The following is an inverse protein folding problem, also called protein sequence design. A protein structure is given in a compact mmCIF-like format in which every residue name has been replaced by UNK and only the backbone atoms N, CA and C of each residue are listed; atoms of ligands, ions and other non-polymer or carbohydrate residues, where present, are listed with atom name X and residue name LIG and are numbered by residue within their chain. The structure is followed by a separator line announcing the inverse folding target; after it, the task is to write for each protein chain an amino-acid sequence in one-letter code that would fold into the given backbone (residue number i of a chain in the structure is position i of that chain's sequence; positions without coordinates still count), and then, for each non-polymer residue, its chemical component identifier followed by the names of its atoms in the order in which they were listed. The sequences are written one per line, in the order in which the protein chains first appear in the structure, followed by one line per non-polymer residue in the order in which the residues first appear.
data_IF_301552492753
#
_entry.id   IF_301552492753
#
_cell.length_a   1.000
_cell.length_b   1.000
_cell.length_c   1.000
_cell.angle_alpha   90.00
_cell.angle_beta   90.00
_cell.angle_gamma   90.00
#
_symmetry.space_group_name_H-M   'P 1'
#
loop_
_entity.id
_entity.type
_entity.pdbx_description
1 polymer ?
#
# COMPACT_ATOMS: atom_id res chain seq x y z
N UNK A 1 -8.37 -20.77 20.69
CA UNK A 1 -9.73 -21.29 19.86
C UNK A 1 -8.87 -22.57 19.33
N UNK A 2 -10.23 -23.67 19.33
CA UNK A 2 -10.10 -25.13 18.97
C UNK A 2 -9.87 -24.99 17.60
N UNK A 3 -8.71 -25.76 16.94
CA UNK A 3 -9.07 -25.99 15.76
C UNK A 3 -10.37 -26.13 14.51
N UNK A 4 -10.54 -26.22 13.56
CA UNK A 4 -11.76 -26.37 13.38
C UNK A 4 -12.00 -27.68 13.04
N UNK A 5 -11.00 -28.65 13.07
CA UNK A 5 -10.54 -30.24 12.62
C UNK A 5 -10.35 -31.06 13.83
N UNK A 6 -10.38 -30.33 15.15
CA UNK A 6 -9.70 -31.08 16.45
C UNK A 6 -11.45 -31.74 16.36
N UNK A 7 -10.36 -33.18 17.00
CA UNK A 7 -11.29 -34.28 17.43
C UNK A 7 -12.26 -34.10 18.26
N UNK A 8 -11.73 -33.07 19.64
CA UNK A 8 -12.69 -32.40 20.67
C UNK A 8 -12.69 -31.06 20.50
N UNK A 9 -13.70 -30.58 20.36
CA UNK A 9 -14.23 -28.99 20.55
C UNK A 9 -13.83 -28.78 21.94
N UNK A 10 -14.33 -27.32 22.77
CA UNK A 10 -14.93 -27.18 23.92
C UNK A 10 -16.56 -27.61 23.87
N UNK A 11 -17.42 -28.08 22.70
CA UNK A 11 -18.49 -28.21 22.90
C UNK A 11 -18.53 -30.01 23.39
N UNK A 12 -17.69 -30.62 22.23
CA UNK A 12 -17.60 -32.11 22.49
C UNK A 12 -16.68 -32.87 23.99
N UNK A 13 -16.09 -31.45 24.75
CA UNK A 13 -15.62 -31.26 26.11
C UNK A 13 -17.03 -31.42 27.17
N UNK A 14 -17.15 -30.22 26.55
CA UNK A 14 -18.95 -30.11 27.96
C UNK A 14 -19.94 -31.45 27.44
N UNK A 15 -19.90 -32.02 26.05
CA UNK A 15 -20.78 -32.97 26.16
C UNK A 15 -20.10 -34.68 26.90
N UNK A 16 -18.93 -34.64 27.45
CA UNK A 16 -18.44 -35.93 28.30
C UNK A 16 -18.72 -35.48 29.82
N UNK A 17 -18.93 -33.91 29.93
CA UNK A 17 -19.42 -33.58 31.41
C UNK A 17 -20.86 -34.01 32.06
N UNK A 18 -21.41 -33.28 30.71
CA UNK A 18 -22.78 -33.88 30.66
C UNK A 18 -23.02 -35.17 30.99
N UNK A 19 -22.48 -36.28 29.88
CA UNK A 19 -22.99 -37.56 30.22
C UNK A 19 -22.46 -38.11 31.43
N UNK A 20 -21.39 -37.31 31.95
CA UNK A 20 -20.60 -37.95 33.30
C UNK A 20 -21.82 -37.77 34.16
N UNK A 21 -22.32 -36.47 34.50
CA UNK A 21 -23.45 -36.01 35.36
C UNK A 21 -24.55 -36.88 35.43
N UNK A 22 -24.95 -37.39 34.06
CA UNK A 22 -25.95 -38.36 33.68
C UNK A 22 -25.63 -39.71 33.96
N UNK A 23 -24.49 -39.78 35.02
CA UNK A 23 -24.71 -41.32 35.79
C UNK A 23 -23.47 -42.16 34.72
N UNK A 24 -22.93 -41.85 33.44
CA UNK A 24 -22.32 -42.79 32.48
C UNK A 24 -20.76 -42.93 32.86
N UNK A 25 -20.52 -44.07 32.53
CA UNK A 25 -18.96 -44.35 33.73
C UNK A 25 -18.33 -43.86 32.70
N UNK A 26 -17.22 -43.56 32.81
CA UNK A 26 -16.25 -42.81 31.86
C UNK A 26 -15.56 -43.91 30.87
N UNK A 27 -15.32 -45.20 30.77
CA UNK A 27 -15.14 -46.10 29.63
C UNK A 27 -16.37 -45.90 28.75
N UNK A 28 -17.57 -45.87 28.86
CA UNK A 28 -18.68 -45.80 27.83
C UNK A 28 -18.74 -44.57 27.61
N UNK A 29 -18.64 -43.59 27.81
CA UNK A 29 -18.48 -42.08 27.70
C UNK A 29 -16.91 -42.13 26.19
N UNK A 30 -16.09 -42.94 26.70
CA UNK A 30 -14.60 -42.88 25.85
C UNK A 30 -14.77 -43.58 24.43
N UNK A 31 -15.72 -44.65 24.74
CA UNK A 31 -16.27 -45.18 23.30
C UNK A 31 -17.34 -44.20 22.47
N UNK A 32 -18.34 -44.04 23.32
CA UNK A 32 -19.45 -43.35 22.68
C UNK A 32 -18.76 -42.16 22.10
N UNK A 33 -17.95 -41.09 22.41
CA UNK A 33 -17.31 -40.05 21.90
C UNK A 33 -16.24 -40.26 21.21
N UNK A 34 -15.88 -41.53 20.84
CA UNK A 34 -14.43 -42.42 19.67
C UNK A 34 -13.17 -41.82 21.12
N UNK A 35 -12.89 -41.37 21.96
CA UNK A 35 -11.74 -40.91 22.56
C UNK A 35 -11.64 -42.38 23.23
N UNK A 36 -10.01 -41.62 24.05
CA UNK A 36 -9.34 -42.34 24.69
C UNK A 36 -9.75 -42.33 26.39
N UNK A 37 -10.08 -43.23 27.37
CA UNK A 37 -10.25 -43.07 28.62
C UNK A 37 -9.60 -41.99 29.76
N UNK A 38 -8.10 -41.78 29.36
CA UNK A 38 -7.58 -41.14 29.91
C UNK A 38 -7.60 -39.58 28.93
N UNK A 39 -8.75 -39.25 28.44
CA UNK A 39 -9.29 -37.78 27.96
C UNK A 39 -10.12 -37.69 28.23
N UNK A 40 -10.91 -38.50 28.91
CA UNK A 40 -12.31 -38.25 29.06
C UNK A 40 -11.66 -38.30 31.11
N UNK A 41 -11.12 -38.86 31.76
CA UNK A 41 -10.69 -38.48 32.73
C UNK A 41 -9.94 -36.99 33.14
N UNK A 42 -9.18 -36.59 31.84
CA UNK A 42 -8.46 -35.36 31.94
C UNK A 42 -9.33 -34.44 31.99
N UNK A 43 -10.85 -34.61 31.10
CA UNK A 43 -11.70 -33.66 31.54
C UNK A 43 -12.17 -33.61 32.37
N UNK A 44 -12.80 -34.65 32.85
CA UNK A 44 -13.61 -34.38 34.43
C UNK A 44 -12.85 -33.79 35.38
N UNK A 45 -11.49 -34.26 35.16
CA UNK A 45 -10.73 -33.22 36.35
C UNK A 45 -10.42 -31.96 36.13
N UNK A 46 -10.36 -31.82 35.04
CA UNK A 46 -10.26 -30.50 35.13
C UNK A 46 -11.39 -29.60 35.34
N UNK A 47 -12.49 -30.06 34.94
CA UNK A 47 -14.23 -29.48 35.16
C UNK A 47 -14.19 -29.75 36.56
N UNK A 48 -13.99 -30.98 37.30
CA UNK A 48 -14.06 -30.14 38.83
C UNK A 48 -12.93 -29.70 39.41
N UNK A 49 -12.00 -29.23 38.91
CA UNK A 49 -10.99 -28.01 39.52
C UNK A 49 -11.45 -27.14 39.03
N UNK A 50 -12.06 -26.66 37.78
CA UNK A 50 -12.36 -25.23 37.19
C UNK A 50 -13.31 -24.81 36.72
N UNK A 51 -14.25 -26.04 36.83
CA UNK A 51 -15.56 -25.79 36.42
C UNK A 51 -15.71 -25.19 34.44
N UNK A 52 -16.14 -24.38 33.92
CA UNK A 52 -16.89 -24.73 32.76
C UNK A 52 -15.16 -23.86 32.35
N UNK A 53 -14.23 -23.46 32.91
CA UNK A 53 -13.16 -22.50 32.34
C UNK A 53 -12.69 -23.36 32.11
N UNK A 54 -12.30 -25.02 32.60
CA UNK A 54 -11.39 -25.71 32.80
C UNK A 54 -11.76 -26.71 31.12
N UNK A 55 -12.68 -26.45 30.38
CA UNK A 55 -12.60 -26.82 29.40
C UNK A 55 -11.95 -26.38 28.20
N UNK A 56 -11.82 -25.01 27.91
CA UNK A 56 -11.08 -24.03 27.69
C UNK A 56 -9.84 -24.44 27.04
N UNK A 57 -9.28 -24.24 25.61
CA UNK A 57 -7.98 -24.74 25.65
C UNK A 57 -6.72 -24.14 26.10
N UNK A 58 -5.78 -24.74 26.61
CA UNK A 58 -4.89 -24.34 26.88
C UNK A 58 -3.38 -23.90 26.44
N UNK A 59 -3.09 -22.84 26.43
CA UNK A 59 -1.56 -23.04 25.79
C UNK A 59 -0.39 -24.29 25.68
N UNK A 60 -0.47 -25.00 24.67
CA UNK A 60 0.56 -25.63 24.52
C UNK A 60 1.99 -25.47 24.99
N UNK A 61 2.45 -24.00 25.01
CA UNK A 61 3.73 -23.58 25.18
C UNK A 61 4.44 -24.05 26.65
N UNK A 62 5.33 -24.52 26.03
CA UNK A 62 6.50 -25.50 27.96
C UNK A 62 6.57 -24.23 28.67
N UNK A 63 6.45 -24.19 30.12
CA UNK A 63 6.48 -23.15 31.35
C UNK A 63 8.20 -23.23 31.23
N UNK A 64 8.98 -24.12 31.04
CA UNK A 64 10.23 -23.72 31.33
C UNK A 64 10.71 -23.84 29.55
N UNK A 65 11.82 -22.60 29.03
CA UNK A 65 12.24 -22.82 27.89
C UNK A 65 13.96 -22.91 28.01
N UNK A 66 15.17 -23.93 28.40
CA UNK A 66 15.83 -23.50 29.22
C UNK A 66 17.11 -23.12 28.03
N UNK A 67 16.75 -23.79 26.52
CA UNK A 67 17.66 -22.63 25.87
C UNK A 67 16.72 -21.68 24.73
N UNK A 68 15.87 -21.03 25.73
CA UNK A 68 15.17 -19.43 25.38
C UNK A 68 16.65 -18.51 25.17
N UNK A 69 16.79 -17.98 24.36
CA UNK A 69 17.78 -16.73 24.71
C UNK A 69 17.41 -15.76 25.30
N UNK A 70 18.22 -15.85 26.05
CA UNK A 70 18.21 -14.58 27.80
C UNK A 70 17.85 -12.80 27.13
N UNK A 71 17.35 -12.66 27.82
CA UNK A 71 16.86 -11.46 27.72
C UNK A 71 17.66 -10.49 27.40
N UNK A 72 18.84 -10.42 28.34
CA UNK A 72 19.99 -9.36 27.65
C UNK A 72 20.76 -9.83 26.37
N UNK A 73 20.53 -11.15 26.18
CA UNK A 73 21.03 -11.46 24.68
C UNK A 73 20.29 -11.02 23.81
N UNK A 74 19.27 -10.91 23.84
CA UNK A 74 18.20 -10.15 23.18
C UNK A 74 18.45 -8.85 22.93
N UNK A 75 18.44 -8.29 23.96
CA UNK A 75 18.41 -6.46 23.85
C UNK A 75 19.73 -6.00 22.92
N UNK A 76 20.90 -7.16 23.43
CA UNK A 76 22.42 -7.17 22.82
C UNK A 76 21.89 -6.66 21.53
N UNK A 77 21.18 -7.94 20.91
CA UNK A 77 21.05 -8.14 19.38
C UNK A 77 20.19 -6.55 19.01
N UNK A 78 19.00 -6.14 19.57
CA UNK A 78 18.57 -5.08 19.13
C UNK A 78 19.21 -3.97 19.18
N UNK A 79 19.91 -3.50 20.73
CA UNK A 79 20.94 -2.35 20.36
C UNK A 79 21.78 -2.15 19.34
N UNK A 80 22.78 -3.10 18.88
CA UNK A 80 24.01 -4.02 17.74
C UNK A 80 22.87 -3.40 16.32
N UNK A 81 21.57 -3.94 16.12
CA UNK A 81 21.02 -3.79 15.20
C UNK A 81 20.57 -2.22 14.57
N UNK A 82 20.15 -1.40 16.05
CA UNK A 82 19.60 -0.04 16.23
C UNK A 82 20.79 0.87 15.78
N UNK A 83 22.26 0.10 16.66
CA UNK A 83 23.31 1.25 16.23
C UNK A 83 23.90 1.45 15.01
N UNK A 84 24.04 -0.15 14.36
CA UNK A 84 25.24 -0.55 13.36
C UNK A 84 24.22 -0.58 12.16
N UNK A 85 22.67 -0.43 11.94
CA UNK A 85 21.84 -0.76 10.49
C UNK A 85 22.13 -1.85 9.66
N UNK A 86 22.85 -2.70 9.99
CA UNK A 86 23.19 -4.18 9.64
C UNK A 86 22.43 -5.34 9.71
N UNK A 87 22.58 -6.51 8.62
CA UNK A 87 21.86 -6.79 8.62
C UNK A 87 22.59 -8.01 9.61
N UNK A 88 21.71 -9.73 9.82
CA UNK A 88 22.01 -10.53 10.55
C UNK A 88 23.25 -11.02 10.83
N UNK A 89 24.19 -11.27 9.33
CA UNK A 89 25.09 -12.02 9.17
C UNK A 89 26.10 -10.87 9.92
N UNK A 90 26.31 -10.03 9.72
CA UNK A 90 27.05 -8.99 10.35
C UNK A 90 27.51 -8.58 11.92
N UNK A 91 25.43 -8.70 12.26
CA UNK A 91 25.37 -8.52 13.53
C UNK A 91 26.22 -10.07 14.13
N UNK A 92 25.75 -11.27 13.76
CA UNK A 92 26.40 -12.56 14.14
C UNK A 92 27.80 -12.34 14.49
N UNK A 93 28.39 -11.23 13.74
CA UNK A 93 30.03 -11.33 13.89
C UNK A 93 30.18 -10.52 15.05
N UNK A 94 29.67 -9.45 15.55
CA UNK A 94 29.60 -8.67 16.34
C UNK A 94 29.05 -8.91 17.95
N UNK A 95 28.14 -9.79 17.89
CA UNK A 95 27.38 -10.39 19.19
C UNK A 95 27.49 -11.31 19.61
N UNK A 96 28.72 -12.64 18.66
CA UNK A 96 28.78 -13.97 19.16
C UNK A 96 27.61 -14.74 18.54
N UNK A 97 26.25 -14.24 18.55
CA UNK A 97 24.85 -15.14 18.63
C UNK A 97 24.65 -15.60 16.96
N UNK A 98 24.35 -16.63 17.03
CA UNK A 98 24.38 -17.65 15.26
C UNK A 98 23.31 -16.79 14.77
N UNK A 99 23.01 -16.52 13.43
CA UNK A 99 23.17 -15.58 12.24
C UNK A 99 21.02 -15.90 12.38
N UNK A 100 20.78 -17.14 12.83
CA UNK A 100 19.34 -17.78 12.46
C UNK A 100 18.79 -17.63 13.97
N UNK A 101 19.63 -17.17 15.22
CA UNK A 101 18.94 -17.03 16.05
C UNK A 101 18.84 -15.69 16.12
N UNK A 102 19.89 -14.71 15.64
CA UNK A 102 19.48 -13.35 15.33
C UNK A 102 18.16 -13.25 14.38
N UNK A 103 17.94 -13.54 13.60
CA UNK A 103 16.90 -13.42 12.67
C UNK A 103 15.63 -13.68 13.39
N UNK A 104 15.58 -14.62 14.39
CA UNK A 104 14.35 -14.73 14.98
C UNK A 104 13.85 -13.52 16.12
N UNK A 105 15.39 -13.73 16.95
CA UNK A 105 15.28 -12.40 17.93
C UNK A 105 14.56 -10.75 16.92
N UNK A 106 15.16 -10.65 16.19
CA UNK A 106 14.55 -9.52 15.08
C UNK A 106 13.44 -9.25 14.97
N UNK A 107 13.04 -11.09 14.49
CA UNK A 107 11.53 -10.60 14.15
C UNK A 107 10.37 -10.96 15.25
N UNK A 108 11.27 -11.47 16.65
CA UNK A 108 10.21 -11.35 17.56
C UNK A 108 10.36 -10.49 18.47
N UNK A 109 10.74 -9.28 17.69
CA UNK A 109 10.61 -7.70 18.45
C UNK A 109 10.40 -6.59 17.52
N UNK A 110 10.12 -6.85 16.48
CA UNK A 110 9.08 -6.66 15.34
C UNK A 110 10.22 -5.53 14.81
N UNK A 111 11.54 -5.91 14.86
CA UNK A 111 12.35 -4.74 14.25
C UNK A 111 12.38 -4.76 12.69
N UNK A 112 12.13 -3.75 11.98
CA UNK A 112 11.94 -3.44 10.42
C UNK A 112 13.10 -4.00 9.68
N UNK A 113 12.77 -4.37 8.36
CA UNK A 113 14.12 -4.87 7.48
C UNK A 113 14.54 -3.85 7.40
N UNK A 114 16.01 -3.83 7.13
CA UNK A 114 16.75 -2.74 6.38
C UNK A 114 16.02 -2.14 5.22
N UNK A 115 15.64 -2.86 4.22
CA UNK A 115 15.33 -2.15 3.32
C UNK A 115 14.07 -1.69 2.82
N UNK A 116 13.34 -0.79 4.60
CA UNK A 116 12.06 -0.63 4.38
C UNK A 116 12.67 0.63 5.64
N UNK A 117 14.17 0.66 5.84
CA UNK A 117 14.46 1.67 6.41
C UNK A 117 15.06 2.89 5.69
N UNK A 118 15.20 3.73 5.76
CA UNK A 118 16.38 4.74 5.80
C UNK A 118 17.64 4.51 5.89
N UNK A 119 19.24 4.24 5.52
CA UNK A 119 20.20 3.99 5.15
C UNK A 119 20.25 5.19 6.42
N UNK A 120 20.32 6.24 6.24
CA UNK A 120 20.86 7.36 7.04
C UNK A 120 20.55 7.71 8.85
N UNK A 121 19.15 7.36 8.40
CA UNK A 121 18.62 8.11 9.59
C UNK A 121 17.88 6.71 10.64
N UNK A 122 17.64 5.40 9.35
CA UNK A 122 17.14 4.28 10.45
C UNK A 122 16.00 4.24 10.05
N UNK A 123 15.12 5.44 9.84
CA UNK A 123 13.55 5.64 9.76
C UNK A 123 12.65 5.01 9.11
N UNK A 124 11.41 4.26 9.61
CA UNK A 124 11.11 3.34 8.48
C UNK A 124 10.26 3.80 7.10
N UNK A 125 11.13 4.04 6.13
CA UNK A 125 10.26 4.51 5.05
C UNK A 125 9.19 3.57 4.38
N UNK A 126 9.21 2.34 4.42
CA UNK A 126 7.75 1.94 3.43
C UNK A 126 6.89 1.95 4.63
N UNK A 127 5.83 2.64 4.69
CA UNK A 127 4.54 2.06 5.17
C UNK A 127 3.91 0.40 4.91
N UNK A 128 3.98 -0.04 6.62
CA UNK A 128 3.57 -1.18 6.35
C UNK A 128 1.69 -1.22 5.89
N UNK A 129 0.83 -2.55 5.59
CA UNK A 129 -0.69 -2.29 5.63
C UNK A 129 -1.40 -1.84 7.02
N UNK A 130 -0.16 -2.35 7.89
CA UNK A 130 -0.85 -1.88 9.35
C UNK A 130 -0.83 -0.63 9.77
N UNK A 131 0.79 -0.06 9.20
CA UNK A 131 0.99 1.34 9.58
C UNK A 131 0.21 2.14 8.69
N UNK A 132 0.09 2.22 7.33
CA UNK A 132 -0.49 3.06 6.60
C UNK A 132 -1.47 3.79 6.93
N UNK A 133 -1.06 5.02 7.38
CA UNK A 133 -2.15 6.22 7.86
C UNK A 133 -2.95 6.60 6.15
N UNK A 134 -4.05 6.13 5.74
CA UNK A 134 -5.08 6.91 4.70
C UNK A 134 -5.48 8.02 5.05
N UNK A 135 -4.82 9.37 4.71
CA UNK A 135 -5.68 10.76 4.82
C UNK A 135 -6.31 10.51 3.84
N UNK A 136 -7.20 11.57 3.88
CA UNK A 136 -8.40 12.27 2.94
C UNK A 136 -8.39 13.90 3.38
N UNK A 137 -8.38 14.64 2.46
CA UNK A 137 -9.18 16.01 2.68
C UNK A 137 -10.68 15.99 2.99
N UNK A 138 -10.82 16.94 3.68
CA UNK A 138 -12.59 17.36 3.81
C UNK A 138 -13.46 17.92 3.05
N UNK A 139 -12.46 18.82 2.08
CA UNK A 139 -13.20 19.49 1.36
C UNK A 139 -12.53 19.97 -0.01
N UNK A 140 -12.91 20.22 -1.46
CA UNK A 140 -12.23 20.15 -2.53
C UNK A 140 -11.24 21.97 -2.39
N UNK A 141 -10.12 21.20 -2.67
CA UNK A 141 -9.23 22.77 -3.20
C UNK A 141 -8.19 22.47 -2.17
N UNK A 142 -8.33 22.05 -0.55
CA UNK A 142 -7.76 21.98 0.54
C UNK A 142 -6.37 20.81 0.02
N UNK A 143 -5.71 20.65 -0.35
CA UNK A 143 -5.12 19.65 -1.21
C UNK A 143 -5.35 19.06 -2.74
N UNK A 144 -4.33 19.62 -3.45
CA UNK A 144 -4.19 18.67 -4.96
C UNK A 144 -2.49 18.32 -4.75
N UNK A 145 -2.80 17.25 -5.66
CA UNK A 145 -1.17 16.71 -6.25
C UNK A 145 -0.94 16.71 -7.48
N UNK A 146 0.43 17.24 -7.55
CA UNK A 146 0.33 16.95 -9.44
C UNK A 146 1.79 15.99 -8.99
N UNK A 147 2.03 15.52 -10.26
CA UNK A 147 3.09 14.85 -10.91
C UNK A 147 3.50 14.46 -12.41
N UNK A 148 4.70 13.94 -12.73
CA UNK A 148 4.57 14.05 -14.26
C UNK A 148 4.94 12.73 -14.68
N UNK A 149 3.94 11.85 -15.31
CA UNK A 149 4.32 10.90 -16.02
C UNK A 149 4.47 10.46 -17.88
N UNK A 150 6.08 10.04 -17.43
CA UNK A 150 6.77 9.63 -19.08
C UNK A 150 6.04 8.61 -19.69
N UNK A 151 5.54 8.94 -21.05
CA UNK A 151 4.85 7.59 -21.81
C UNK A 151 6.23 7.64 -22.85
N UNK A 152 6.23 6.61 -23.64
CA UNK A 152 7.00 6.41 -24.66
C UNK A 152 6.28 6.30 -25.79
N UNK A 153 6.78 7.64 -26.68
CA UNK A 153 6.06 7.75 -27.90
C UNK A 153 5.80 6.23 -28.59
N UNK A 154 4.84 6.29 -29.66
CA UNK A 154 4.18 5.46 -30.44
C UNK A 154 4.34 5.92 -31.76
N UNK A 155 5.07 5.05 -33.02
CA UNK A 155 5.36 5.56 -34.13
C UNK A 155 4.37 5.29 -34.65
N UNK A 156 4.56 5.99 -36.17
CA UNK A 156 3.42 5.70 -37.08
C UNK A 156 3.26 4.74 -37.61
N UNK A 157 2.21 4.21 -37.78
CA UNK A 157 1.52 2.80 -38.01
C UNK A 157 1.68 1.82 -36.80
N UNK A 158 1.92 2.20 -35.75
CA UNK A 158 1.63 2.00 -34.56
C UNK A 158 2.90 0.94 -33.98
N UNK A 159 3.19 0.68 -32.65
CA UNK A 159 4.64 -0.14 -32.03
C UNK A 159 4.16 -1.25 -31.78
N UNK A 160 4.77 -1.91 -31.25
CA UNK A 160 4.84 -3.42 -30.80
C UNK A 160 3.24 -4.24 -30.17
N UNK A 161 2.55 -3.11 -29.93
CA UNK A 161 1.65 -3.61 -29.55
C UNK A 161 0.20 -3.68 -30.90
N UNK A 162 0.57 -3.18 -31.61
CA UNK A 162 0.08 -3.19 -33.32
C UNK A 162 0.48 -4.52 -33.97
N UNK A 163 1.73 -4.61 -33.73
CA UNK A 163 2.27 -5.75 -34.71
C UNK A 163 3.12 -7.08 -33.81
N UNK A 164 2.75 -6.78 -32.32
CA UNK A 164 3.65 -8.16 -31.95
C UNK A 164 5.04 -8.05 -31.53
N UNK A 165 5.59 -8.44 -30.92
CA UNK A 165 6.71 -7.79 -29.91
C UNK A 165 8.40 -8.45 -31.00
N UNK A 166 7.69 -9.26 -32.05
CA UNK A 166 8.97 -9.90 -32.86
C UNK A 166 9.36 -8.76 -34.39
N UNK A 167 7.77 -8.45 -34.56
CA UNK A 167 7.58 -7.29 -35.66
C UNK A 167 8.21 -6.11 -35.13
N UNK A 168 7.68 -5.49 -34.13
CA UNK A 168 8.01 -4.23 -33.69
C UNK A 168 9.78 -4.15 -33.09
N UNK A 169 10.19 -5.14 -33.16
CA UNK A 169 11.90 -5.00 -32.64
C UNK A 169 12.24 -5.20 -34.12
N UNK A 170 11.78 -5.43 -34.38
CA UNK A 170 12.56 -5.31 -36.76
C UNK A 170 12.15 -4.07 -37.03
N UNK A 171 11.50 -3.33 -36.77
CA UNK A 171 10.56 -2.11 -37.35
C UNK A 171 11.53 -0.45 -36.73
N UNK A 172 11.88 -1.33 -35.30
CA UNK A 172 12.72 -0.23 -34.57
C UNK A 172 13.84 0.36 -35.14
N UNK A 173 13.77 1.37 -36.23
CA UNK A 173 14.87 1.88 -36.76
C UNK A 173 15.60 2.94 -35.39
N UNK A 174 16.64 2.02 -35.22
CA UNK A 174 17.89 2.36 -33.94
C UNK A 174 18.32 3.83 -34.62
N UNK A 175 18.06 4.22 -35.17
CA UNK A 175 18.45 5.71 -35.77
C UNK A 175 17.35 6.80 -35.44
N UNK A 176 15.89 6.38 -34.96
CA UNK A 176 15.11 7.57 -35.08
C UNK A 176 14.76 7.38 -33.27
N UNK A 177 15.43 7.68 -32.38
CA UNK A 177 14.73 7.84 -31.44
C UNK A 177 13.42 8.46 -31.02
N UNK A 178 12.07 7.85 -30.80
CA UNK A 178 10.79 8.48 -30.68
C UNK A 178 10.87 9.21 -29.47
N UNK A 179 11.55 8.98 -28.24
CA UNK A 179 11.29 10.05 -27.41
C UNK A 179 10.37 9.56 -26.27
N UNK A 180 9.81 10.52 -25.71
CA UNK A 180 8.86 10.24 -24.59
C UNK A 180 7.60 11.57 -24.55
N UNK A 181 6.43 11.27 -23.97
CA UNK A 181 5.77 12.25 -23.87
C UNK A 181 5.37 12.26 -22.47
N UNK A 182 5.12 13.83 -22.09
CA UNK A 182 5.07 13.83 -20.78
C UNK A 182 4.06 14.28 -20.35
N UNK A 183 3.47 13.42 -19.23
CA UNK A 183 1.95 13.56 -19.26
C UNK A 183 1.73 14.45 -17.55
N UNK A 184 1.29 15.66 -17.68
CA UNK A 184 1.41 16.55 -16.19
C UNK A 184 -0.31 16.54 -16.17
N UNK A 185 -0.25 16.27 -15.16
CA UNK A 185 -1.50 15.77 -13.91
C UNK A 185 -1.80 16.68 -12.64
N UNK A 186 -2.56 16.57 -12.22
CA UNK A 186 -3.17 17.39 -11.03
C UNK A 186 -4.56 16.88 -10.54
N UNK A 187 -4.38 16.26 -9.46
CA UNK A 187 -5.69 15.57 -8.98
C UNK A 187 -5.92 16.64 -7.58
N UNK A 188 -7.52 16.35 -7.25
CA UNK A 188 -7.51 17.11 -5.87
C UNK A 188 -7.76 15.80 -4.90
N UNK A 189 -7.35 16.27 -4.09
CA UNK A 189 -7.07 15.18 -2.76
C UNK A 189 -8.98 14.35 -2.01
N UNK A 190 -9.54 15.61 -2.44
CA UNK A 190 -10.91 15.03 -1.54
C UNK A 190 -11.76 14.56 -2.54
N UNK A 191 -11.71 15.66 -3.71
CA UNK A 191 -12.83 15.02 -5.00
C UNK A 191 -12.23 13.91 -5.79
N UNK A 192 -10.96 13.69 -5.83
CA UNK A 192 -10.56 13.11 -7.03
C UNK A 192 -10.71 13.71 -8.21
N UNK A 193 -10.92 15.00 -8.82
CA UNK A 193 -11.33 15.70 -10.17
C UNK A 193 -9.40 15.67 -10.36
N UNK A 194 -9.28 15.26 -11.65
CA UNK A 194 -8.61 15.04 -12.31
C UNK A 194 -8.32 16.08 -13.62
N UNK A 195 -7.26 16.77 -13.89
CA UNK A 195 -6.39 17.33 -15.03
C UNK A 195 -5.29 17.03 -15.85
N UNK A 196 -5.18 16.59 -16.97
CA UNK A 196 -3.98 16.30 -17.71
C UNK A 196 -3.63 16.68 -18.71
N UNK A 197 -2.76 17.38 -19.20
CA UNK A 197 -1.75 17.38 -20.42
C UNK A 197 -1.04 16.64 -20.90
N UNK A 198 -0.61 16.57 -22.31
CA UNK A 198 0.27 16.12 -23.03
C UNK A 198 1.41 17.00 -23.59
N UNK A 199 2.59 17.71 -22.79
CA UNK A 199 3.46 18.23 -23.22
C UNK A 199 4.42 17.82 -23.75
N UNK A 200 5.69 18.56 -24.13
CA UNK A 200 7.07 18.32 -24.66
C UNK A 200 8.02 17.86 -23.79
N UNK A 201 7.71 18.09 -22.35
CA UNK A 201 8.64 18.32 -21.25
C UNK A 201 8.32 18.21 -20.19
N UNK A 202 9.32 18.10 -19.04
CA UNK A 202 9.36 18.23 -17.72
C UNK A 202 9.73 19.43 -17.07
N UNK A 203 9.92 20.33 -18.01
CA UNK A 203 10.88 21.41 -17.25
C UNK A 203 10.20 22.23 -16.53
N UNK A 204 11.04 22.78 -15.99
CA UNK A 204 10.29 24.25 -14.91
C UNK A 204 9.01 25.00 -15.50
N UNK A 205 9.52 25.75 -16.09
CA UNK A 205 8.59 26.63 -17.01
C UNK A 205 7.31 25.75 -17.79
N UNK A 206 7.42 24.94 -18.39
CA UNK A 206 6.71 24.06 -18.80
C UNK A 206 5.78 23.20 -17.53
N UNK A 207 5.95 23.11 -16.37
CA UNK A 207 5.41 22.93 -14.88
C UNK A 207 4.65 24.19 -14.49
N UNK A 208 5.72 24.68 -14.66
CA UNK A 208 4.79 25.96 -14.22
C UNK A 208 3.42 26.48 -14.62
N UNK A 209 3.22 26.63 -16.48
CA UNK A 209 2.27 26.75 -17.55
C UNK A 209 1.37 25.93 -17.07
N UNK A 210 1.51 24.33 -16.81
CA UNK A 210 0.91 23.67 -16.83
C UNK A 210 -0.32 23.76 -15.53
N UNK A 211 0.34 24.04 -14.44
CA UNK A 211 0.10 24.00 -13.14
C UNK A 211 -1.36 25.49 -13.23
N UNK A 212 -0.74 26.67 -14.44
CA UNK A 212 -1.68 27.87 -14.29
C UNK A 212 -3.28 27.46 -14.78
N UNK A 213 -3.30 26.83 -16.37
CA UNK A 213 -4.13 25.98 -16.71
C UNK A 213 -4.92 24.95 -15.84
N UNK A 214 -4.31 24.33 -15.19
CA UNK A 214 -4.98 23.30 -14.21
C UNK A 214 -5.96 24.30 -12.86
N UNK A 215 -5.39 25.23 -12.63
CA UNK A 215 -5.79 26.12 -11.61
C UNK A 215 -7.43 26.71 -12.12
N UNK A 216 -7.06 27.03 -13.23
CA UNK A 216 -7.94 27.78 -14.16
C UNK A 216 -9.43 26.48 -14.47
N UNK A 217 -8.65 25.04 -14.58
CA UNK A 217 -9.84 23.79 -15.15
C UNK A 217 -10.53 23.80 -13.84
N UNK A 218 -9.67 24.04 -12.57
CA UNK A 218 -10.29 23.53 -11.19
C UNK A 218 -11.40 24.31 -10.99
N UNK A 219 -11.16 25.78 -11.10
CA UNK A 219 -11.98 26.68 -10.83
C UNK A 219 -12.94 26.74 -11.56
N UNK A 220 -12.99 26.47 -12.98
CA UNK A 220 -14.57 26.07 -13.63
C UNK A 220 -15.18 24.88 -13.35
N UNK A 221 -14.67 23.71 -12.24
CA UNK A 221 -15.17 22.84 -11.92
C UNK A 221 -15.53 22.88 -10.79
N UNK A 222 -15.65 23.80 -9.78
CA UNK A 222 -16.04 24.44 -8.54
C UNK A 222 -14.95 24.24 -7.16
N UNK A 223 -13.60 24.13 -8.10
CA UNK A 223 -12.74 24.56 -6.82
C UNK A 223 -12.18 25.91 -7.32
N UNK A 224 -12.72 26.72 -6.92
CA UNK A 224 -12.23 28.30 -6.74
C UNK A 224 -11.09 28.57 -5.94
N UNK A 225 -10.65 27.78 -5.55
CA UNK A 225 -9.64 28.14 -4.28
C UNK A 225 -8.82 27.10 -3.56
N UNK A 226 -7.13 26.63 -4.88
CA UNK A 226 -6.58 25.67 -4.25
C UNK A 226 -5.92 26.21 -2.57
N UNK A 227 -5.49 25.57 -1.67
CA UNK A 227 -4.64 26.08 -0.75
C UNK A 227 -3.58 25.26 -0.58
N UNK A 228 -3.50 24.30 -0.76
CA UNK A 228 -1.50 23.37 -1.21
C UNK A 228 -1.89 22.52 -2.16
N UNK A 229 -0.61 22.70 -2.63
CA UNK A 229 0.22 21.78 -3.46
C UNK A 229 0.57 20.93 -3.24
N UNK A 230 0.56 19.75 -3.24
CA UNK A 230 2.13 18.43 -3.49
C UNK A 230 2.26 18.01 -4.33
N UNK A 231 3.56 18.06 -4.21
CA UNK A 231 4.89 17.87 -5.81
C UNK A 231 5.55 16.40 -4.85
N UNK A 232 6.37 15.48 -5.69
CA UNK A 232 7.64 14.98 -5.25
C UNK A 232 8.96 16.36 -5.05
N UNK A 233 10.08 16.26 -5.13
CA UNK A 233 11.13 16.88 -4.68
C UNK A 233 12.42 17.20 -6.24
N UNK A 234 11.49 16.72 -7.25
CA UNK A 234 12.25 16.90 -8.48
C UNK A 234 12.23 18.78 -8.43
N UNK A 235 13.48 18.79 -9.20
CA UNK A 235 14.13 20.32 -9.47
C UNK A 235 13.34 20.97 -10.24
N UNK A 236 12.49 20.42 -11.14
CA UNK A 236 10.94 21.27 -11.83
C UNK A 236 10.08 22.10 -11.12
N UNK A 237 9.73 21.43 -9.45
CA UNK A 237 8.62 21.94 -8.87
C UNK A 237 9.41 22.74 -7.75
N UNK A 238 10.39 22.52 -7.46
CA UNK A 238 11.64 23.51 -6.41
C UNK A 238 11.08 24.88 -6.64
N UNK A 239 11.52 25.61 -7.56
CA UNK A 239 11.78 26.68 -7.83
C UNK A 239 10.39 27.51 -8.82
N UNK A 240 10.90 26.23 -10.09
CA UNK A 240 9.90 26.91 -11.33
C UNK A 240 8.09 27.26 -10.56
N UNK A 241 7.60 26.81 -9.94
CA UNK A 241 6.12 26.46 -8.96
C UNK A 241 5.84 27.73 -8.13
N UNK A 242 7.46 28.29 -7.61
CA UNK A 242 7.12 29.36 -6.50
C UNK A 242 6.28 30.08 -6.65
N UNK A 243 6.52 30.62 -8.30
CA UNK A 243 5.70 32.42 -7.84
C UNK A 243 4.85 32.24 -8.51
N UNK A 244 4.21 31.11 -9.38
CA UNK A 244 2.47 30.87 -9.44
C UNK A 244 1.81 30.49 -8.03
N UNK A 245 2.65 29.15 -7.55
CA UNK A 245 1.62 29.15 -6.18
C UNK A 245 1.74 30.72 -5.21
N UNK A 246 3.04 31.78 -5.43
CA UNK A 246 2.66 32.61 -4.57
C UNK A 246 1.23 33.55 -5.25
N UNK A 247 1.39 34.17 -6.55
CA UNK A 247 0.62 34.17 -6.91
C UNK A 247 -1.22 34.24 -6.88
N UNK A 248 -1.03 32.84 -6.64
CA UNK A 248 -2.73 32.56 -5.94
C UNK A 248 -2.75 31.76 -4.96
N UNK A 249 -1.88 32.17 -3.96
CA UNK A 249 -1.73 31.85 -2.66
C UNK A 249 -1.61 30.71 -2.28
N UNK A 250 -1.44 29.76 -3.12
CA UNK A 250 -0.91 28.42 -2.54
C UNK A 250 0.32 27.67 -1.58
N UNK A 251 0.59 27.12 -0.72
CA UNK A 251 1.27 26.91 -0.08
C UNK A 251 1.90 25.66 -0.74
N UNK A 252 2.76 25.77 -1.36
CA UNK A 252 3.64 24.59 -1.79
C UNK A 252 4.14 23.81 -0.63
N UNK A 253 3.59 22.43 -1.10
CA UNK A 253 4.25 21.37 -0.03
C UNK A 253 5.12 20.26 -0.51
N UNK A 254 6.41 19.42 -0.45
CA UNK A 254 6.86 18.66 -0.81
C UNK A 254 6.93 17.38 -0.47
N UNK A 255 6.87 15.81 -0.36
CA UNK A 255 7.13 14.82 -0.20
C UNK A 255 7.59 14.60 0.72
N UNK A 256 8.32 13.55 2.00
CA UNK A 256 9.29 13.95 2.65
C UNK A 256 9.97 12.90 2.20
N UNK A 257 11.47 12.99 1.62
CA UNK A 257 12.46 11.87 1.19
C UNK A 257 11.97 10.35 1.36
N UNK A 258 12.31 9.73 0.56
CA UNK A 258 11.57 7.97 0.62
C UNK A 258 10.76 7.67 1.14
N UNK A 259 9.28 8.91 0.72
CA UNK A 259 8.19 8.55 1.20
C UNK A 259 7.57 8.47 -0.04
N UNK A 260 7.16 8.29 -0.85
CA UNK A 260 6.07 8.60 -1.84
C UNK A 260 4.46 8.46 -1.92
N UNK A 261 4.09 7.56 -1.10
CA UNK A 261 2.95 7.09 -0.79
C UNK A 261 2.36 8.55 -0.25
N UNK A 262 2.87 9.72 0.20
CA UNK A 262 2.34 11.27 0.19
C UNK A 262 1.67 11.49 -0.78
N UNK A 263 2.10 11.54 -2.29
CA UNK A 263 1.67 11.62 -3.44
C UNK A 263 0.79 10.61 -3.98
N UNK A 264 0.71 9.47 -3.13
CA UNK A 264 -0.39 8.84 -3.66
C UNK A 264 -1.66 8.73 -4.08
N UNK A 265 -2.22 9.94 -3.90
CA UNK A 265 -3.55 10.10 -4.92
C UNK A 265 -2.99 10.38 -6.64
N UNK A 266 -1.87 10.76 -6.80
CA UNK A 266 -1.24 11.21 -8.24
C UNK A 266 -0.99 9.98 -9.06
N UNK A 267 0.05 9.27 -8.17
CA UNK A 267 0.12 7.81 -8.42
C UNK A 267 -1.14 7.35 -8.66
N UNK A 268 -2.12 7.03 -7.87
CA UNK A 268 -3.07 6.39 -8.55
C UNK A 268 -3.71 6.89 -9.72
N UNK A 269 -3.89 7.79 -9.73
CA UNK A 269 -4.77 8.13 -10.77
C UNK A 269 -3.61 8.36 -12.26
N UNK A 270 -2.30 7.93 -12.48
CA UNK A 270 -1.37 8.23 -13.54
C UNK A 270 -1.77 6.42 -13.17
N UNK A 271 -1.88 5.42 -12.40
CA UNK A 271 -2.39 4.31 -12.94
C UNK A 271 -3.29 3.82 -13.58
N UNK A 272 -4.10 4.42 -13.18
CA UNK A 272 -5.70 4.40 -13.85
C UNK A 272 -5.68 5.00 -15.07
N UNK A 273 -5.13 6.14 -15.24
CA UNK A 273 -4.79 6.74 -16.62
C UNK A 273 -3.86 6.00 -17.69
N UNK A 274 -2.95 5.13 -16.98
CA UNK A 274 -2.20 4.26 -17.76
C UNK A 274 -2.72 2.95 -18.40
N UNK A 275 -3.77 2.68 -17.44
CA UNK A 275 -4.52 1.40 -18.19
C UNK A 275 -5.69 1.65 -18.64
N UNK A 276 -6.65 2.83 -18.53
CA UNK A 276 -7.53 3.05 -19.03
C UNK A 276 -7.94 3.65 -20.30
N UNK A 277 -6.53 4.92 -20.23
CA UNK A 277 -6.27 5.59 -21.98
C UNK A 277 -5.03 5.00 -22.45
N UNK A 278 -3.82 5.13 -22.09
CA UNK A 278 -2.61 5.17 -22.51
C UNK A 278 -2.75 4.14 -23.25
N UNK A 279 -2.90 2.75 -22.34
CA UNK A 279 -2.93 1.51 -23.09
C UNK A 279 -4.27 0.90 -23.33
N UNK A 280 -5.03 1.03 -23.11
CA UNK A 280 -6.63 0.89 -23.22
C UNK A 280 -6.84 -0.07 -24.67
N UNK A 281 -6.31 1.10 -25.83
CA UNK A 281 -5.93 0.07 -26.90
C UNK A 281 -5.04 0.49 -27.85
N UNK A 282 -4.94 -0.40 -29.15
CA UNK A 282 -4.31 -0.10 -29.54
C UNK A 282 -3.86 0.97 -30.38
N UNK A 283 -3.58 2.07 -30.26
CA UNK A 283 -3.28 3.18 -31.15
C UNK A 283 -1.99 3.02 -32.27
N UNK A 284 -2.16 3.56 -33.57
CA UNK A 284 -1.51 3.37 -34.47
C UNK A 284 -0.57 4.92 -34.62
N UNK A 285 -0.53 5.87 -33.92
CA UNK A 285 -0.19 7.08 -34.09
C UNK A 285 -0.27 7.34 -32.31
N UNK A 286 1.40 8.31 -32.59
CA UNK A 286 0.79 9.12 -31.19
C UNK A 286 -0.11 10.14 -30.89
N UNK A 287 -0.60 11.10 -32.52
CA UNK A 287 -1.40 12.13 -32.26
C UNK A 287 -2.82 11.19 -31.69
N UNK A 288 -2.94 10.11 -32.76
CA UNK A 288 -4.08 9.16 -32.16
C UNK A 288 -4.73 9.21 -30.24
N UNK A 289 -3.70 8.88 -29.84
CA UNK A 289 -3.59 8.37 -28.40
C UNK A 289 -3.72 9.80 -27.94
N UNK A 290 -2.68 10.71 -27.92
CA UNK A 290 -3.01 12.37 -27.50
C UNK A 290 -4.68 12.59 -27.57
N UNK A 291 -5.18 12.69 -29.06
CA UNK A 291 -6.45 13.36 -29.20
C UNK A 291 -7.32 12.44 -28.09
N UNK A 292 -7.40 11.08 -27.49
CA UNK A 292 -8.05 10.06 -27.18
C UNK A 292 -8.25 10.76 -25.50
N UNK A 293 -7.30 11.56 -25.05
CA UNK A 293 -6.90 12.40 -23.60
C UNK A 293 -7.96 12.74 -23.30
N UNK A 294 -8.69 13.99 -23.75
CA UNK A 294 -9.21 14.89 -23.64
C UNK A 294 -11.42 14.27 -23.52
N UNK A 295 -11.65 13.18 -24.35
CA UNK A 295 -12.62 12.60 -24.02
C UNK A 295 -12.57 11.54 -22.85
N UNK A 296 -11.13 10.65 -22.95
CA UNK A 296 -11.23 9.66 -21.09
C UNK A 296 -11.26 10.69 -20.09
N UNK A 297 -10.38 12.42 -20.23
CA UNK A 297 -10.87 12.99 -18.49
C UNK A 297 -11.70 13.32 -18.38
N UNK A 298 -12.83 13.55 -19.39
CA UNK A 298 -13.97 13.93 -19.10
C UNK A 298 -14.91 12.88 -18.85
N UNK A 299 -14.64 11.52 -19.02
CA UNK A 299 -14.73 10.45 -19.03
C UNK A 299 -14.82 10.39 -17.22
N UNK A 300 -13.79 10.40 -16.84
CA UNK A 300 -12.74 10.43 -15.90
C UNK A 300 -13.62 11.12 -14.63
N UNK A 301 -13.85 12.18 -14.62
CA UNK A 301 -14.44 13.29 -14.27
C UNK A 301 -16.05 13.16 -14.18
N UNK A 302 -16.46 12.85 -14.89
CA UNK A 302 -17.99 12.46 -14.71
C UNK A 302 -18.59 11.44 -14.92
N UNK A 303 -18.42 10.49 -15.51
CA UNK A 303 -19.02 9.12 -15.33
C UNK A 303 -18.12 7.79 -14.31
N UNK A 304 -16.97 8.23 -14.54
CA UNK A 304 -16.11 6.77 -13.73
C UNK A 304 -16.84 6.45 -12.76
N UNK A 305 -17.39 5.14 -12.62
CA UNK A 305 -17.34 4.60 -10.93
C UNK A 305 -16.16 4.98 -9.99
N UNK A 306 -15.60 5.81 -9.32
CA UNK A 306 -14.44 5.43 -8.18
C UNK A 306 -14.85 4.81 -6.85
N UNK A 307 -14.28 3.17 -6.50
CA UNK A 307 -14.57 2.82 -5.03
C UNK A 307 -14.10 3.64 -3.99
N UNK A 308 -13.04 4.76 -3.82
CA UNK A 308 -13.16 5.54 -2.88
C UNK A 308 -14.37 6.54 -2.48
N UNK A 309 -14.81 6.58 -3.86
CA UNK A 309 -15.93 8.19 -3.97
C UNK A 309 -17.83 7.15 -3.24
N UNK A 310 -17.56 5.67 -2.98
CA UNK A 310 -18.75 5.31 -2.82
C UNK A 310 -19.32 4.56 -4.21
N UNK A 311 -18.43 4.37 -5.22
CA UNK A 311 -18.89 4.15 -7.15
C UNK A 311 -19.30 5.75 -7.51
N UNK A 312 -19.51 6.63 -6.63
CA UNK A 312 -19.30 7.97 -8.17
C UNK A 312 -18.39 8.28 -8.32
N UNK A 313 -18.51 9.02 -9.39
CA UNK A 313 -17.75 10.37 -10.29
C UNK A 313 -17.04 10.99 -9.01
N UNK A 314 -15.93 11.58 -9.71
CA UNK A 314 -15.02 12.86 -9.05
C UNK A 314 -16.40 14.30 -8.91
N UNK A 315 -17.09 14.45 -9.88
CA UNK A 315 -17.59 15.59 -9.69
C UNK A 315 -19.10 15.45 -9.04
N UNK A 316 -19.04 14.15 -8.75
CA UNK A 316 -20.38 13.90 -7.34
C UNK A 316 -19.83 14.68 -6.35
N UNK A 317 -18.55 15.26 -6.01
CA UNK A 317 -18.12 15.90 -4.36
C UNK A 317 -17.66 17.05 -4.82
N UNK A 318 -18.38 17.96 -5.74
CA UNK A 318 -18.15 19.39 -6.02
C UNK A 318 -19.25 19.87 -5.80
N UNK A 319 -19.73 21.13 -5.57
CA UNK A 319 -20.86 21.75 -5.42
C UNK A 319 -20.94 21.87 -6.94
N UNK A 320 -22.37 22.23 -7.55
CA UNK A 320 -22.71 22.70 -8.51
C UNK A 320 -22.71 23.75 -8.74
N UNK A 321 -21.96 24.64 -9.70
CA UNK A 321 -21.67 25.95 -10.23
C UNK A 321 -22.85 26.68 -10.59
#
# INVERSE_FOLDING_TARGET
MSHRNARLTVHGRALIIRRHQDGWKPPHIAAAMGVSRQCVYKWIGRYAAEGEAGLADRSSRPHMMPTKTSAATEAKVAAARAQRRAGPAVLASVTGVPVRTISRILARHDMPYLRDCDPMTGEVIRASKTTAVRYERTRPGELVHMDVKKLGRIPDGGGWRAHGREAGSQRRDRSTRLGYDYVHSMVDDHSRLAYSEVLSDEKGPTCAGFLVRAIEYFAAHGIGRIERLMTDNAWAYRWSLREVCAAHGIGQKFIKPHCPWQNGKVERYNRTLAGEWAYRQVFTSNTERQAALAPWLEHYNTERNHSALGGKPPISRLSPT
#
